data_IF_847313751800
#
_entry.id   IF_847313751800
#
_cell.length_a   1.000
_cell.length_b   1.000
_cell.length_c   1.000
_cell.angle_alpha   90.00
_cell.angle_beta   90.00
_cell.angle_gamma   90.00
#
_symmetry.space_group_name_H-M   'P 1'
#
loop_
_entity.id
_entity.type
_entity.pdbx_description
1 polymer ?
#
# COMPACT_ATOMS: atom_id res chain seq x y z
N UNK A 1 13.88 -20.70 -2.32
CA UNK A 1 13.55 -19.75 -2.90
C UNK A 1 12.21 -19.72 -3.36
N UNK A 2 11.52 -18.28 -2.87
CA UNK A 2 10.07 -17.97 -2.94
C UNK A 2 10.10 -18.01 -4.77
N UNK A 3 8.87 -18.63 -5.02
CA UNK A 3 8.34 -18.43 -6.31
C UNK A 3 8.14 -16.89 -6.33
N UNK A 4 8.27 -16.03 -7.34
CA UNK A 4 8.25 -14.99 -8.28
C UNK A 4 7.85 -14.66 -9.06
N UNK A 5 7.07 -13.94 -9.74
CA UNK A 5 6.37 -13.29 -11.27
C UNK A 5 6.56 -12.05 -11.01
N UNK A 6 6.93 -11.17 -12.31
CA UNK A 6 6.69 -9.74 -12.47
C UNK A 6 6.22 -9.59 -13.45
N UNK A 7 4.96 -8.57 -13.55
CA UNK A 7 3.84 -8.26 -14.17
C UNK A 7 3.84 -6.37 -14.15
N UNK A 8 3.88 -5.89 -15.29
CA UNK A 8 4.02 -4.46 -15.92
C UNK A 8 2.65 -4.04 -16.33
N UNK A 9 2.43 -3.14 -16.25
CA UNK A 9 0.94 -2.14 -16.78
C UNK A 9 1.64 -1.73 -17.93
N UNK A 10 2.70 -1.64 -18.25
CA UNK A 10 2.80 -1.22 -19.78
C UNK A 10 3.60 -2.69 -20.74
N UNK A 11 3.54 -2.88 -21.69
CA UNK A 11 3.84 -4.18 -22.29
C UNK A 11 5.27 -3.93 -22.55
N UNK A 12 6.01 -4.50 -22.07
CA UNK A 12 7.32 -5.11 -22.29
C UNK A 12 8.18 -6.19 -22.73
N UNK A 13 7.41 -6.78 -24.17
CA UNK A 13 8.07 -7.93 -24.79
C UNK A 13 9.37 -8.48 -24.43
N UNK A 14 9.15 -9.54 -24.08
CA UNK A 14 10.51 -10.50 -23.62
C UNK A 14 11.35 -9.92 -22.62
N UNK A 15 10.60 -9.04 -21.99
CA UNK A 15 11.37 -8.72 -20.69
C UNK A 15 10.43 -9.59 -19.70
N UNK A 16 9.32 -8.65 -19.66
CA UNK A 16 8.35 -9.15 -18.30
C UNK A 16 6.97 -9.34 -18.60
N UNK A 17 5.60 -10.32 -17.87
CA UNK A 17 4.46 -10.49 -18.12
C UNK A 17 4.22 -9.29 -18.21
N UNK A 18 3.13 -9.26 -19.07
CA UNK A 18 2.23 -7.80 -19.23
C UNK A 18 1.15 -8.24 -18.18
N UNK A 19 0.77 -7.17 -17.51
CA UNK A 19 -0.19 -7.26 -16.12
C UNK A 19 -1.52 -7.95 -17.07
N UNK A 20 -1.88 -8.82 -16.40
CA UNK A 20 -3.56 -9.34 -16.28
C UNK A 20 -3.61 -10.06 -14.65
N UNK A 21 -5.24 -9.43 -14.73
CA UNK A 21 -5.76 -9.56 -13.10
C UNK A 21 -6.37 -10.84 -12.82
N UNK A 22 -6.63 -12.07 -13.76
CA UNK A 22 -6.74 -13.54 -13.11
C UNK A 22 -5.44 -14.07 -13.44
N UNK A 23 -4.27 -13.75 -14.26
CA UNK A 23 -2.98 -14.43 -13.92
C UNK A 23 -2.62 -13.89 -12.63
N UNK A 24 -2.10 -12.67 -12.38
CA UNK A 24 -1.78 -12.15 -11.03
C UNK A 24 -2.45 -12.74 -9.42
N UNK A 25 -3.56 -12.62 -9.41
CA UNK A 25 -4.88 -13.85 -8.73
C UNK A 25 -4.68 -15.21 -8.28
N UNK A 26 -4.14 -15.74 -9.72
CA UNK A 26 -3.85 -17.04 -10.26
C UNK A 26 -2.58 -17.43 -9.30
N UNK A 27 -1.52 -16.51 -9.41
CA UNK A 27 -0.30 -16.83 -9.06
C UNK A 27 -0.22 -16.08 -7.60
N UNK A 28 -1.13 -15.20 -6.99
CA UNK A 28 -0.84 -15.30 -5.56
C UNK A 28 -1.87 -16.26 -4.74
N UNK A 29 -2.74 -17.30 -5.35
CA UNK A 29 -3.61 -18.10 -4.92
C UNK A 29 -2.79 -19.72 -5.14
N UNK A 30 -1.93 -19.50 -5.77
CA UNK A 30 -0.94 -20.52 -5.60
C UNK A 30 0.57 -20.48 -4.92
N UNK A 31 0.77 -19.10 -4.08
CA UNK A 31 1.80 -18.64 -3.28
C UNK A 31 2.90 -18.37 -4.09
N UNK A 32 2.31 -17.68 -5.20
CA UNK A 32 3.46 -16.89 -5.68
C UNK A 32 3.80 -15.70 -5.31
N UNK A 33 4.92 -14.76 -5.37
CA UNK A 33 4.90 -13.15 -4.99
C UNK A 33 5.00 -12.77 -5.79
N UNK A 34 3.75 -11.82 -6.59
CA UNK A 34 3.54 -10.90 -7.76
C UNK A 34 4.41 -9.71 -7.55
N UNK A 35 5.47 -9.55 -8.43
CA UNK A 35 5.34 -7.51 -7.97
C UNK A 35 5.33 -7.09 -9.39
N UNK A 36 4.30 -5.76 -9.14
CA UNK A 36 3.79 -5.15 -10.06
C UNK A 36 4.61 -4.18 -10.18
N UNK A 37 5.12 -3.87 -11.80
CA UNK A 37 5.76 -2.69 -12.04
C UNK A 37 4.58 -1.96 -13.35
N UNK A 38 5.74 -0.98 -13.54
CA UNK A 38 5.04 0.97 -14.46
C UNK A 38 3.87 1.30 -13.58
N UNK A 39 3.37 0.89 -12.38
CA UNK A 39 2.20 1.43 -11.61
C UNK A 39 1.04 1.40 -12.41
N UNK A 40 0.46 2.45 -12.52
CA UNK A 40 -1.27 2.24 -13.38
C UNK A 40 -0.88 2.16 -15.01
N UNK A 41 0.24 2.14 -15.35
CA UNK A 41 0.92 2.51 -16.45
C UNK A 41 0.74 4.25 -17.44
N UNK A 42 0.03 4.70 -16.53
CA UNK A 42 -0.75 5.93 -16.88
C UNK A 42 0.42 7.18 -16.30
N UNK A 43 0.75 8.17 -16.80
CA UNK A 43 1.24 9.19 -16.03
C UNK A 43 0.09 9.96 -15.00
N UNK A 44 0.41 10.69 -14.40
CA UNK A 44 0.11 11.87 -13.51
C UNK A 44 -0.32 11.03 -12.46
N UNK A 45 -0.29 9.56 -12.58
CA UNK A 45 -0.32 8.39 -10.82
C UNK A 45 0.62 8.54 -10.30
N UNK A 46 0.52 8.24 -8.93
CA UNK A 46 1.55 8.05 -8.30
C UNK A 46 1.67 6.37 -8.03
N UNK A 47 2.56 6.09 -7.30
CA UNK A 47 2.67 4.65 -6.72
C UNK A 47 1.65 4.19 -5.57
N UNK A 48 1.29 5.20 -5.02
CA UNK A 48 0.36 4.41 -3.93
C UNK A 48 -0.71 4.37 -4.62
N UNK A 49 -1.36 5.22 -5.61
CA UNK A 49 -2.75 5.27 -6.61
C UNK A 49 -2.52 3.63 -7.38
N UNK A 50 -1.40 3.15 -7.98
CA UNK A 50 -0.89 2.09 -8.44
C UNK A 50 -0.93 0.58 -7.28
N UNK A 51 -0.28 1.23 -6.06
CA UNK A 51 -0.47 0.62 -5.04
C UNK A 51 -2.06 -0.12 -4.79
N UNK A 52 -2.77 1.23 -4.43
CA UNK A 52 -4.31 0.89 -3.96
C UNK A 52 -5.26 0.22 -5.49
N UNK A 53 -5.13 0.42 -6.19
CA UNK A 53 -5.52 -0.13 -7.34
C UNK A 53 -5.42 -1.87 -7.98
N UNK A 54 -3.99 -2.19 -7.45
CA UNK A 54 -3.76 -3.58 -7.60
C UNK A 54 -3.93 -4.16 -6.29
N UNK A 55 -4.56 -3.74 -5.08
CA UNK A 55 -4.90 -4.34 -4.00
C UNK A 55 -6.40 -4.57 -4.12
N UNK A 56 -6.96 -3.70 -4.70
CA UNK A 56 -8.09 -3.92 -4.90
C UNK A 56 -8.30 -4.97 -5.83
N UNK A 57 -7.71 -4.58 -7.41
CA UNK A 57 -7.78 -5.61 -8.40
C UNK A 57 -7.70 -6.82 -7.65
N UNK A 58 -6.95 -7.42 -7.24
CA UNK A 58 -6.09 -8.63 -6.45
C UNK A 58 -7.21 -9.14 -5.15
N UNK A 59 -8.08 -8.67 -4.53
CA UNK A 59 -9.14 -8.81 -4.26
C UNK A 59 -7.97 -8.99 -2.19
N UNK A 60 -7.05 -8.04 -2.38
CA UNK A 60 -6.65 -8.20 -1.03
C UNK A 60 -6.95 -7.35 -0.09
N UNK A 61 -6.67 -8.15 1.11
CA UNK A 61 -7.51 -8.03 2.42
C UNK A 61 -6.84 -6.76 2.94
N UNK A 62 -5.45 -6.25 3.08
CA UNK A 62 -4.78 -5.08 3.24
C UNK A 62 -4.02 -4.31 2.65
N UNK A 63 -3.85 -2.74 2.12
CA UNK A 63 -2.40 -2.73 1.97
C UNK A 63 -1.64 -2.24 2.83
N UNK A 64 -0.35 -2.66 2.73
CA UNK A 64 0.77 -2.37 4.05
C UNK A 64 1.83 -1.39 3.37
N UNK A 65 1.43 -0.23 3.50
CA UNK A 65 2.04 0.84 3.34
C UNK A 65 3.18 1.01 4.16
N UNK A 66 4.82 0.84 3.81
CA UNK A 66 5.95 0.94 4.34
C UNK A 66 6.78 2.20 4.17
N UNK A 67 7.29 2.66 5.28
CA UNK A 67 7.59 4.03 5.52
C UNK A 67 9.10 4.45 6.75
N UNK A 68 9.86 5.67 6.26
CA UNK A 68 10.76 5.76 7.38
C UNK A 68 9.92 5.84 8.66
N UNK A 69 9.15 6.66 9.11
CA UNK A 69 8.13 7.03 9.75
C UNK A 69 7.15 5.32 10.59
N UNK A 70 7.17 5.24 12.11
CA UNK A 70 6.77 4.22 12.00
C UNK A 70 4.98 5.00 12.34
N UNK A 71 4.12 5.38 11.33
CA UNK A 71 2.71 5.59 11.33
C UNK A 71 2.16 7.03 11.10
N UNK A 72 1.40 7.51 10.84
CA UNK A 72 0.76 8.61 10.48
C UNK A 72 0.54 9.70 11.65
N UNK A 73 1.14 11.04 11.68
CA UNK A 73 1.33 12.02 12.92
C UNK A 73 0.34 13.03 12.16
N UNK A 74 0.18 14.13 13.58
CA UNK A 74 -0.83 14.98 13.03
C UNK A 74 0.03 16.23 12.72
N UNK A 75 1.91 15.96 12.47
CA UNK A 75 2.54 16.76 11.81
C UNK A 75 3.89 15.98 11.53
N UNK A 76 4.70 16.61 11.10
CA UNK A 76 5.91 15.68 10.57
C UNK A 76 6.59 16.00 11.86
N UNK A 77 7.11 14.42 12.22
CA UNK A 77 7.34 14.42 13.81
C UNK A 77 9.14 14.56 13.67
N UNK A 78 9.86 14.96 12.61
CA UNK A 78 11.28 15.77 12.63
C UNK A 78 11.60 16.79 12.58
N UNK A 79 10.35 17.74 12.31
CA UNK A 79 10.29 18.88 12.80
C UNK A 79 9.16 19.80 13.33
N UNK A 80 8.19 18.83 13.95
CA UNK A 80 7.10 19.51 15.23
C UNK A 80 7.55 18.46 16.12
N UNK A 81 7.84 18.70 17.51
CA UNK A 81 8.09 17.68 19.08
C UNK A 81 6.42 17.81 19.11
N UNK A 82 5.80 18.37 19.07
CA UNK A 82 3.83 18.04 19.43
C UNK A 82 3.40 17.18 18.44
N UNK A 83 4.49 16.66 17.37
CA UNK A 83 3.22 15.51 16.65
C UNK A 83 2.86 14.53 17.44
N UNK A 84 1.62 14.17 17.26
CA UNK A 84 1.01 13.09 17.86
C UNK A 84 1.22 12.01 16.75
N UNK A 85 1.32 11.05 17.10
CA UNK A 85 0.86 9.39 15.92
C UNK A 85 -0.48 9.07 16.24
N UNK A 86 -0.96 8.63 15.48
CA UNK A 86 -2.73 8.28 15.60
C UNK A 86 -2.46 6.54 15.37
N UNK A 87 -3.36 5.52 16.38
CA UNK A 87 -3.57 4.42 16.10
C UNK A 87 -4.68 4.02 15.15
N UNK A 88 -5.42 4.79 15.02
CA UNK A 88 -6.68 4.22 14.03
C UNK A 88 -7.00 5.73 13.07
N UNK A 89 -7.65 6.29 12.19
CA UNK A 89 -7.98 6.61 11.31
C UNK A 89 -9.22 6.52 10.60
N UNK A 90 -10.00 7.33 10.42
CA UNK A 90 -10.79 6.80 9.42
C UNK A 90 -10.43 7.60 7.91
N UNK A 91 -10.73 7.07 6.97
CA UNK A 91 -10.17 7.84 5.26
C UNK A 91 -10.75 9.25 5.80
N UNK A 92 -11.99 9.40 6.50
CA UNK A 92 -12.89 10.89 6.53
C UNK A 92 -11.89 11.96 7.01
N UNK A 93 -11.40 11.29 8.36
CA UNK A 93 -10.06 12.31 9.36
C UNK A 93 -8.95 12.30 8.14
N UNK A 94 -8.52 11.26 7.63
CA UNK A 94 -7.11 11.65 6.92
C UNK A 94 -7.12 12.69 5.81
N UNK A 95 -8.69 12.75 5.04
CA UNK A 95 -8.93 13.91 4.10
C UNK A 95 -8.86 15.25 4.55
N UNK A 96 -9.84 15.34 5.91
CA UNK A 96 -10.55 16.22 6.52
C UNK A 96 -9.60 17.34 6.91
N UNK A 97 -8.48 16.61 7.37
CA UNK A 97 -7.20 17.00 8.06
C UNK A 97 -5.76 16.88 7.45
N UNK A 98 -6.17 16.69 5.80
CA UNK A 98 -5.10 16.76 4.98
C UNK A 98 -4.00 16.07 5.11
N UNK A 99 -4.13 14.97 6.13
CA UNK A 99 -2.78 14.12 6.83
C UNK A 99 -1.95 13.42 5.40
N UNK A 100 -0.67 13.64 5.29
CA UNK A 100 0.17 13.10 4.53
C UNK A 100 0.23 11.92 4.36
N UNK A 101 -0.56 11.25 3.65
CA UNK A 101 -0.39 9.41 3.93
C UNK A 101 0.16 9.12 2.72
N UNK A 102 -0.51 9.42 1.52
CA UNK A 102 -0.64 9.10 0.03
C UNK A 102 -1.05 10.08 -0.68
N UNK A 103 -1.08 10.26 -2.17
CA UNK A 103 -2.06 10.86 -2.99
C UNK A 103 -4.03 10.90 -2.62
N UNK A 104 -4.62 11.46 -2.49
CA UNK A 104 -5.81 12.02 -2.44
C UNK A 104 -6.35 10.90 -3.35
N UNK A 105 -5.76 10.54 -4.51
CA UNK A 105 -6.53 9.60 -5.21
C UNK A 105 -6.25 8.16 -5.03
N UNK A 106 -5.36 8.02 -3.88
CA UNK A 106 -4.88 6.77 -3.76
C UNK A 106 -6.03 6.58 -2.45
N UNK A 107 -6.10 7.67 -1.54
CA UNK A 107 -6.77 7.41 -0.32
C UNK A 107 -8.43 7.80 -0.99
N UNK A 108 -9.10 8.26 -1.44
CA UNK A 108 -10.46 7.86 -2.17
C UNK A 108 -10.61 6.47 -2.65
N UNK A 109 -9.98 6.16 -3.95
CA UNK A 109 -10.11 4.90 -3.92
C UNK A 109 -9.95 3.65 -3.06
N UNK A 110 -9.12 3.75 -2.14
CA UNK A 110 -9.12 2.95 -1.25
C UNK A 110 -10.92 2.83 -0.11
N UNK A 111 -10.94 4.14 0.34
CA UNK A 111 -11.87 4.11 0.38
C UNK A 111 -13.61 3.97 -0.14
N UNK A 112 -14.06 4.27 -1.13
CA UNK A 112 -14.71 4.05 -1.90
C UNK A 112 -15.23 2.18 -2.21
N UNK A 113 -13.51 1.55 -2.69
CA UNK A 113 -13.71 0.13 -2.31
C UNK A 113 -13.43 -0.87 -0.84
N UNK A 114 -13.28 0.36 0.24
CA UNK A 114 -13.43 0.00 1.69
C UNK A 114 -12.17 -0.88 2.34
N UNK A 115 -11.01 -1.11 1.27
CA UNK A 115 -9.71 -1.73 1.25
C UNK A 115 -8.71 -0.65 2.44
N UNK A 116 -8.92 -1.65 3.76
CA UNK A 116 -8.20 -0.46 4.72
C UNK A 116 -6.73 -0.64 4.48
N UNK A 117 -6.23 0.48 5.10
CA UNK A 117 -4.40 0.99 4.50
C UNK A 117 -3.56 0.74 5.92
N UNK A 118 -2.73 0.12 5.96
CA UNK A 118 -1.55 0.33 7.31
C UNK A 118 -0.10 0.85 6.69
N UNK A 119 -0.20 1.72 7.88
CA UNK A 119 1.23 2.61 7.60
C UNK A 119 1.94 1.91 8.42
N UNK A 120 3.29 1.58 8.52
CA UNK A 120 4.60 1.30 9.39
C UNK A 120 5.92 1.38 9.12
N UNK A 121 6.59 1.82 10.14
CA UNK A 121 8.20 1.81 9.34
C UNK A 121 8.69 0.36 9.26
N UNK A 122 8.80 0.50 7.89
CA UNK A 122 9.84 -1.16 7.29
C UNK A 122 10.97 -1.18 8.30
N UNK A 123 11.42 -0.13 8.85
CA UNK A 123 13.25 -0.27 9.21
C UNK A 123 13.33 -0.97 10.48
N UNK A 124 11.93 -1.16 11.49
CA UNK A 124 11.98 -1.76 12.44
C UNK A 124 12.05 -3.38 11.85
N UNK A 125 12.85 -3.95 12.24
CA UNK A 125 13.01 -5.50 12.39
C UNK A 125 11.40 -6.64 13.22
N UNK A 126 11.21 -6.97 12.08
CA UNK A 126 10.11 -7.91 11.97
C UNK A 126 8.46 -7.05 11.63
N UNK A 127 9.04 -5.88 11.71
CA UNK A 127 7.65 -5.17 10.78
C UNK A 127 6.94 -5.76 10.11
N UNK A 128 7.36 -5.97 9.22
CA UNK A 128 6.32 -7.00 8.06
C UNK A 128 5.56 -7.93 8.69
N UNK A 129 6.34 -9.11 9.60
CA UNK A 129 5.68 -10.32 10.20
C UNK A 129 4.47 -9.71 11.04
N UNK A 130 4.96 -8.88 11.71
CA UNK A 130 3.94 -8.52 13.45
C UNK A 130 2.80 -7.60 12.89
N UNK A 131 2.91 -6.96 11.55
CA UNK A 131 1.55 -6.81 10.99
C UNK A 131 0.68 -7.67 10.26
N UNK A 132 1.46 -8.78 10.08
CA UNK A 132 0.49 -9.60 9.34
C UNK A 132 0.13 -10.84 10.74
N UNK A 133 0.63 -10.99 11.56
CA UNK A 133 0.39 -11.92 12.76
C UNK A 133 -0.16 -11.02 13.73
N UNK A 134 -1.05 -10.45 13.40
CA UNK A 134 -2.02 -8.94 13.86
C UNK A 134 -1.33 -8.47 15.69
N UNK A 135 -0.08 -8.29 16.29
CA UNK A 135 1.14 -7.30 16.84
C UNK A 135 1.22 -6.45 15.93
N UNK A 136 0.03 -5.33 15.42
CA UNK A 136 0.59 -4.56 14.66
C UNK A 136 0.84 -3.13 15.30
N UNK A 137 1.87 -2.91 14.22
CA UNK A 137 2.10 -1.32 14.99
C UNK A 137 2.06 -0.34 13.86
N UNK A 138 1.86 0.62 14.02
CA UNK A 138 1.55 2.00 12.94
C UNK A 138 0.26 2.37 13.00
N UNK A 139 -0.19 2.97 12.08
CA UNK A 139 -1.91 3.61 11.78
C UNK A 139 -2.23 2.41 10.90
N UNK A 140 -3.65 2.19 11.62
CA UNK A 140 -4.48 1.46 10.86
C UNK A 140 -5.77 2.80 10.00
N UNK A 141 -6.14 3.11 9.15
CA UNK A 141 -6.98 3.42 8.11
C UNK A 141 -8.33 2.20 7.23
N UNK A 142 -8.86 3.06 7.88
CA UNK A 142 -10.40 2.36 7.53
C UNK A 142 -11.85 3.05 7.81
#
# INVERSE_FOLDING_TARGET
SISSRVMSAIPMNGVVEHYDRRSAIRYVNCGDVVIFSAGTGNPFFTTDSAACLRGIEIDADLILKATKVDGVYSADPETDSTAVKFNVLSYDDVIQRNLEVMDLTAICLSRDHGIPIRVFNILRSGALLDNIIGNANGTLIE
#
